data_IF_609890012328
#
_entry.id   IF_609890012328
#
_cell.length_a   1.000
_cell.length_b   1.000
_cell.length_c   1.000
_cell.angle_alpha   90.00
_cell.angle_beta   90.00
_cell.angle_gamma   90.00
#
_symmetry.space_group_name_H-M   'P 1'
#
loop_
_entity.id
_entity.type
_entity.pdbx_description
1 polymer ?
#
# COMPACT_ATOMS: atom_id res chain seq x y z
N UNK A 1 -1.14 55.06 -37.13
CA UNK A 1 0.49 55.09 -37.58
C UNK A 1 0.26 53.73 -38.71
N UNK A 2 1.32 53.86 -39.62
CA UNK A 2 0.99 52.86 -40.59
C UNK A 2 2.72 52.19 -40.36
N UNK A 3 2.58 50.70 -40.35
CA UNK A 3 4.04 50.25 -40.48
C UNK A 3 4.26 49.47 -42.01
N UNK A 4 5.39 50.05 -42.38
CA UNK A 4 6.05 49.35 -43.48
C UNK A 4 6.18 48.00 -43.92
N UNK A 5 5.61 46.82 -44.37
CA UNK A 5 5.88 45.87 -44.76
C UNK A 5 7.58 45.66 -45.60
N UNK A 6 7.97 44.70 -44.94
CA UNK A 6 9.28 44.29 -45.87
C UNK A 6 9.28 42.81 -46.87
N UNK A 7 9.58 43.13 -47.82
CA UNK A 7 9.49 41.97 -48.93
C UNK A 7 10.60 40.91 -48.48
N UNK A 8 11.18 39.87 -48.49
CA UNK A 8 11.60 38.84 -48.52
C UNK A 8 12.07 37.95 -49.65
N UNK A 9 13.21 38.08 -49.77
CA UNK A 9 13.57 37.56 -51.43
C UNK A 9 14.34 36.45 -51.24
N UNK A 10 14.09 34.72 -51.53
CA UNK A 10 14.69 33.51 -51.53
C UNK A 10 15.75 33.80 -52.21
N UNK A 11 16.99 33.26 -51.86
CA UNK A 11 17.82 32.48 -52.65
C UNK A 11 18.08 31.98 -53.42
N UNK A 12 18.74 31.90 -54.64
CA UNK A 12 18.61 31.19 -55.62
C UNK A 12 19.66 29.67 -55.42
N UNK A 13 19.24 28.94 -56.13
CA UNK A 13 19.86 27.77 -56.02
C UNK A 13 21.09 27.41 -56.85
N UNK A 14 22.27 26.77 -56.64
CA UNK A 14 23.55 26.39 -57.47
C UNK A 14 23.85 25.42 -57.47
N UNK A 15 23.29 24.21 -58.27
CA UNK A 15 23.45 22.40 -58.29
C UNK A 15 25.20 22.33 -59.07
N UNK A 16 26.49 22.57 -58.16
CA UNK A 16 27.51 21.61 -58.22
C UNK A 16 28.59 20.92 -57.10
N UNK A 17 28.46 19.91 -56.83
CA UNK A 17 29.52 19.75 -56.63
C UNK A 17 29.96 17.91 -56.28
N UNK A 18 30.51 17.21 -56.54
CA UNK A 18 31.05 15.78 -56.75
C UNK A 18 31.18 15.60 -55.49
N UNK A 19 31.00 14.42 -54.86
CA UNK A 19 31.75 13.86 -53.70
C UNK A 19 32.75 13.15 -54.04
N UNK A 20 33.94 13.91 -53.27
CA UNK A 20 34.75 13.50 -53.16
C UNK A 20 35.62 11.73 -51.85
N UNK A 21 35.34 10.69 -52.62
CA UNK A 21 36.42 9.68 -51.91
C UNK A 21 37.05 9.79 -50.81
N UNK A 22 36.44 9.51 -49.30
CA UNK A 22 37.18 9.80 -48.40
C UNK A 22 38.27 8.69 -48.56
N UNK A 23 39.78 8.83 -48.24
CA UNK A 23 40.48 7.68 -47.68
C UNK A 23 39.97 6.30 -46.50
N UNK A 24 40.44 5.29 -46.86
CA UNK A 24 40.12 3.99 -45.68
C UNK A 24 40.90 3.99 -45.08
N UNK A 25 40.98 4.18 -43.61
CA UNK A 25 41.85 3.87 -42.59
C UNK A 25 41.51 2.33 -42.23
N UNK A 26 42.95 1.70 -42.34
CA UNK A 26 43.24 0.85 -42.08
C UNK A 26 43.09 0.18 -40.75
N UNK A 27 42.52 -0.80 -39.83
CA UNK A 27 42.43 -0.78 -38.47
C UNK A 27 43.89 -0.86 -37.91
N UNK A 28 44.86 -0.11 -37.10
CA UNK A 28 46.07 -0.44 -36.02
C UNK A 28 45.48 -1.62 -35.25
N UNK A 29 47.20 -2.32 -35.23
CA UNK A 29 47.18 -3.33 -35.08
C UNK A 29 46.55 -2.91 -33.20
N UNK A 30 46.35 -4.50 -32.49
CA UNK A 30 46.10 -4.98 -31.50
C UNK A 30 47.30 -4.34 -30.21
N UNK A 31 46.87 -3.84 -28.87
CA UNK A 31 48.07 -4.02 -27.85
C UNK A 31 47.86 -5.38 -26.96
N UNK A 32 49.40 -5.44 -26.99
CA UNK A 32 49.72 -6.63 -25.95
C UNK A 32 48.92 -6.70 -24.97
N UNK A 33 47.91 -7.71 -24.00
CA UNK A 33 47.76 -7.95 -23.00
C UNK A 33 48.26 -7.84 -21.95
N UNK A 34 48.38 -7.34 -20.72
CA UNK A 34 49.37 -7.34 -19.23
C UNK A 34 49.37 -9.11 -18.98
N UNK A 35 50.53 -9.41 -19.02
CA UNK A 35 51.40 -10.47 -18.42
C UNK A 35 50.72 -10.52 -17.12
N UNK A 36 49.86 -11.65 -16.52
CA UNK A 36 49.96 -11.61 -14.97
C UNK A 36 50.76 -12.47 -14.11
N UNK A 37 51.37 -11.91 -13.11
CA UNK A 37 52.51 -12.11 -12.33
C UNK A 37 51.57 -13.67 -11.38
N UNK A 38 52.68 -14.58 -11.39
CA UNK A 38 52.47 -15.66 -10.54
C UNK A 38 52.62 -15.18 -9.48
N UNK A 39 51.82 -15.46 -8.37
CA UNK A 39 51.52 -15.37 -6.56
C UNK A 39 50.65 -15.49 -6.12
N UNK A 40 50.84 -16.44 -5.12
CA UNK A 40 50.61 -16.64 -2.90
C UNK A 40 48.49 -16.89 -3.88
N UNK A 41 48.62 -17.64 -3.43
CA UNK A 41 47.69 -18.67 -1.63
C UNK A 41 46.38 -18.09 -1.98
N UNK A 42 45.54 -19.06 -3.29
CA UNK A 42 43.78 -19.44 -3.03
C UNK A 42 43.33 -19.84 -1.86
N UNK A 43 42.90 -19.47 -0.82
CA UNK A 43 42.50 -19.71 0.19
C UNK A 43 40.95 -20.62 -0.05
N UNK A 44 40.71 -21.85 0.34
CA UNK A 44 39.90 -22.45 -0.30
C UNK A 44 38.32 -22.51 1.24
N UNK A 45 37.74 -21.91 0.81
CA UNK A 45 36.33 -22.30 1.80
C UNK A 45 36.16 -23.83 1.95
N UNK A 46 35.96 -24.11 2.97
CA UNK A 46 35.68 -25.80 3.24
C UNK A 46 34.08 -25.85 3.46
N UNK A 47 33.58 -26.05 2.40
CA UNK A 47 32.26 -26.33 2.90
C UNK A 47 31.99 -27.55 4.18
N UNK A 48 31.46 -26.74 4.92
CA UNK A 48 31.08 -28.30 6.37
C UNK A 48 29.75 -28.08 6.26
N UNK A 49 28.91 -29.02 5.72
CA UNK A 49 27.63 -29.53 5.94
C UNK A 49 27.23 -29.51 7.35
N UNK A 50 26.16 -29.21 8.43
CA UNK A 50 25.45 -29.93 9.00
C UNK A 50 24.60 -30.99 8.98
N UNK A 51 24.36 -32.15 9.27
CA UNK A 51 23.31 -33.42 8.78
C UNK A 51 22.57 -32.91 10.16
N UNK A 52 21.21 -33.03 9.52
CA UNK A 52 20.25 -33.48 10.65
C UNK A 52 20.16 -35.29 10.96
N UNK A 53 19.84 -35.33 12.28
CA UNK A 53 18.39 -35.87 12.47
C UNK A 53 18.43 -36.18 13.82
N UNK A 54 17.63 -36.37 14.32
CA UNK A 54 16.51 -36.57 15.55
C UNK A 54 16.82 -37.28 17.09
N UNK A 55 16.77 -36.06 18.20
CA UNK A 55 16.66 -37.31 19.27
C UNK A 55 15.27 -36.67 20.05
N UNK A 56 14.63 -37.62 20.53
CA UNK A 56 13.40 -37.99 21.04
C UNK A 56 13.29 -38.58 22.40
N UNK A 57 12.34 -38.17 22.97
CA UNK A 57 11.64 -38.34 24.61
C UNK A 57 12.85 -38.03 25.74
N UNK A 58 12.01 -38.00 26.51
CA UNK A 58 10.90 -38.60 27.50
C UNK A 58 10.40 -37.16 28.32
N UNK A 59 9.22 -37.80 28.83
CA UNK A 59 8.25 -36.90 30.11
C UNK A 59 9.56 -36.75 31.41
N UNK A 60 9.04 -35.93 32.09
CA UNK A 60 9.05 -35.75 33.71
C UNK A 60 7.97 -34.42 34.37
N UNK A 61 6.55 -35.20 34.81
CA UNK A 61 6.01 -34.31 35.89
C UNK A 61 6.36 -34.05 37.12
N UNK A 62 6.75 -32.53 37.47
CA UNK A 62 7.09 -32.80 38.76
C UNK A 62 5.63 -32.16 39.49
N UNK A 63 5.19 -33.13 40.48
CA UNK A 63 4.16 -32.86 41.43
C UNK A 63 4.94 -33.40 42.44
N UNK A 64 5.44 -32.74 43.81
CA UNK A 64 5.22 -32.78 45.24
C UNK A 64 5.10 -31.84 45.70
N UNK A 65 5.39 -31.50 47.52
CA UNK A 65 4.31 -32.07 48.86
C UNK A 65 5.09 -31.15 49.50
N UNK A 66 3.95 -31.26 50.89
CA UNK A 66 3.45 -32.08 51.06
C UNK A 66 2.23 -31.29 52.30
N UNK A 67 1.11 -32.02 52.85
CA UNK A 67 0.58 -30.89 54.17
C UNK A 67 -0.76 -31.26 54.62
N UNK A 68 -0.61 -32.73 55.12
CA UNK A 68 -1.83 -33.15 55.70
C UNK A 68 -2.21 -33.25 57.64
N UNK A 69 -3.13 -32.99 57.27
CA UNK A 69 -4.43 -32.63 58.51
C UNK A 69 -5.54 -32.88 58.93
N UNK A 70 -6.32 -33.87 59.25
CA UNK A 70 -7.45 -34.19 60.37
C UNK A 70 -8.67 -33.43 59.95
N UNK A 71 -9.62 -34.24 59.10
CA UNK A 71 -11.23 -34.70 60.23
C UNK A 71 -12.18 -33.50 60.89
N UNK A 72 -12.89 -32.98 59.94
CA UNK A 72 -14.04 -32.71 61.41
C UNK A 72 -15.42 -32.34 60.93
N UNK A 73 -16.63 -32.87 61.51
CA UNK A 73 -17.67 -32.97 61.13
C UNK A 73 -19.00 -31.85 61.49
N UNK A 74 -20.12 -31.42 61.08
CA UNK A 74 -21.51 -31.08 61.27
C UNK A 74 -21.46 -29.62 61.47
N UNK A 75 -22.58 -29.32 60.29
CA UNK A 75 -23.83 -28.33 61.00
C UNK A 75 -23.34 -27.02 60.79
N UNK A 76 -24.28 -26.11 59.81
CA UNK A 76 -25.05 -25.08 59.29
C UNK A 76 -24.88 -23.55 59.90
N UNK A 77 -24.71 -22.56 59.38
CA UNK A 77 -25.38 -21.09 59.42
C UNK A 77 -25.80 -20.76 58.26
N UNK A 78 -26.81 -20.00 58.66
CA UNK A 78 -27.49 -19.67 57.47
C UNK A 78 -27.27 -18.62 57.24
N UNK A 79 -26.80 -17.21 56.39
CA UNK A 79 -26.52 -16.02 56.05
C UNK A 79 -26.46 -15.64 54.48
N UNK A 80 -28.31 -15.02 54.39
CA UNK A 80 -28.38 -14.18 52.90
C UNK A 80 -27.58 -12.97 52.16
N UNK A 81 -26.64 -13.24 52.32
CA UNK A 81 -26.12 -12.08 51.75
C UNK A 81 -26.35 -11.47 49.42
N UNK A 82 -27.19 -10.61 49.37
CA UNK A 82 -27.65 -10.11 48.10
C UNK A 82 -26.13 -9.61 47.46
N UNK A 83 -26.04 -10.29 46.18
CA UNK A 83 -24.42 -9.88 44.74
C UNK A 83 -25.60 -8.91 45.07
N UNK A 84 -24.93 -7.25 44.72
CA UNK A 84 -25.54 -6.29 43.38
C UNK A 84 -25.78 -7.41 41.85
N UNK A 85 -26.34 -6.55 41.21
CA UNK A 85 -27.06 -7.01 40.19
C UNK A 85 -25.75 -6.37 39.11
N UNK A 86 -24.66 -6.77 38.46
CA UNK A 86 -24.00 -6.66 37.74
C UNK A 86 -24.44 -6.48 35.49
N UNK A 87 -25.07 -5.13 36.39
CA UNK A 87 -26.12 -4.74 35.24
C UNK A 87 -25.07 -4.29 34.01
N UNK A 88 -24.07 -3.88 34.30
CA UNK A 88 -23.71 -2.60 33.21
C UNK A 88 -22.24 -3.27 32.66
N UNK A 89 -22.03 -4.85 32.01
CA UNK A 89 -21.38 -5.34 30.94
C UNK A 89 -21.55 -5.64 29.64
N UNK A 90 -22.84 -5.16 29.45
CA UNK A 90 -23.47 -4.83 27.85
C UNK A 90 -22.83 -3.72 27.19
N UNK A 91 -22.81 -2.80 27.30
CA UNK A 91 -22.19 -1.03 26.76
C UNK A 91 -21.03 -0.93 25.83
N UNK A 92 -20.07 -1.73 26.60
CA UNK A 92 -18.86 -1.80 26.34
C UNK A 92 -18.05 -2.48 25.49
N UNK A 93 -19.03 -3.48 25.30
CA UNK A 93 -19.17 -4.32 24.12
C UNK A 93 -19.30 -4.20 22.75
N UNK A 94 -21.16 -3.38 22.95
CA UNK A 94 -21.42 -2.71 21.53
C UNK A 94 -20.89 -1.67 20.90
N UNK A 95 -20.00 -0.64 21.85
CA UNK A 95 -18.67 0.30 21.86
C UNK A 95 -17.55 -0.76 20.87
N UNK A 96 -17.15 -1.35 21.55
CA UNK A 96 -15.77 -2.11 20.51
C UNK A 96 -16.18 -2.82 19.38
N UNK A 97 -17.52 -3.56 18.97
CA UNK A 97 -18.18 -3.67 17.88
C UNK A 97 -18.32 -2.75 17.23
N UNK A 98 -19.07 -1.69 17.36
CA UNK A 98 -19.13 -0.74 16.46
C UNK A 98 -18.66 0.07 16.20
N UNK A 99 -16.92 0.49 16.97
CA UNK A 99 -15.74 1.00 16.43
C UNK A 99 -14.85 0.51 15.42
N UNK A 100 -14.82 -1.07 15.24
CA UNK A 100 -14.56 -1.86 14.64
C UNK A 100 -15.14 -1.85 13.27
N UNK A 101 -16.58 -1.79 13.68
CA UNK A 101 -16.68 -2.28 11.93
C UNK A 101 -17.15 -0.66 11.36
N UNK A 102 -16.71 0.66 11.83
CA UNK A 102 -16.60 1.92 11.52
C UNK A 102 -15.00 1.40 10.70
N UNK A 103 -14.11 0.93 11.42
CA UNK A 103 -13.44 1.34 10.86
C UNK A 103 -12.89 0.39 9.35
N UNK A 104 -13.69 -0.85 9.40
CA UNK A 104 -13.62 -1.53 8.31
C UNK A 104 -14.18 -0.65 6.73
N UNK A 105 -15.27 -0.43 7.38
CA UNK A 105 -15.69 0.54 6.12
C UNK A 105 -14.68 1.67 5.56
N UNK A 106 -14.38 2.48 6.37
CA UNK A 106 -12.90 3.35 6.32
C UNK A 106 -11.82 2.94 5.46
N UNK A 107 -11.61 1.52 5.99
CA UNK A 107 -10.61 0.71 5.17
C UNK A 107 -10.84 0.43 3.96
N UNK A 108 -12.33 -0.23 3.50
CA UNK A 108 -12.93 -0.96 2.38
C UNK A 108 -12.77 0.53 1.31
N UNK A 109 -13.33 1.80 1.67
CA UNK A 109 -13.38 3.19 0.73
C UNK A 109 -11.51 3.33 0.58
N UNK A 110 -10.26 3.20 1.70
CA UNK A 110 -9.52 3.25 1.40
C UNK A 110 -8.93 2.26 0.26
N UNK A 111 -9.31 1.35 0.49
CA UNK A 111 -8.26 0.26 -0.50
C UNK A 111 -9.02 0.25 -1.97
N UNK A 112 -10.30 1.24 -1.85
CA UNK A 112 -10.59 1.93 -3.38
C UNK A 112 -10.03 3.10 -3.99
N UNK A 113 -9.36 4.04 -2.81
CA UNK A 113 -8.92 5.10 -3.76
C UNK A 113 -7.68 5.19 -4.67
N UNK A 114 -7.72 5.76 -5.80
CA UNK A 114 -6.53 6.28 -6.39
C UNK A 114 -5.55 6.14 -5.88
N UNK A 115 -4.50 5.74 -6.48
CA UNK A 115 -3.36 5.71 -6.78
C UNK A 115 -2.57 6.36 -8.07
N UNK A 116 -1.88 7.61 -7.71
CA UNK A 116 -1.67 8.59 -8.77
C UNK A 116 -0.13 8.32 -9.28
N UNK A 117 0.81 7.86 -10.37
CA UNK A 117 1.58 7.58 -11.08
C UNK A 117 2.06 8.50 -12.25
N UNK A 118 2.97 9.36 -11.99
CA UNK A 118 3.57 10.27 -13.09
C UNK A 118 4.52 9.72 -13.60
N UNK A 119 4.61 9.64 -14.85
CA UNK A 119 6.33 8.75 -15.45
C UNK A 119 6.74 9.57 -16.46
N UNK A 120 7.90 10.25 -16.40
CA UNK A 120 8.55 10.77 -17.44
C UNK A 120 10.17 10.67 -17.77
N UNK A 121 10.86 10.38 -18.86
CA UNK A 121 11.89 9.49 -19.65
C UNK A 121 11.79 10.03 -20.54
N UNK A 122 13.29 10.33 -20.90
CA UNK A 122 13.70 10.55 -22.53
C UNK A 122 14.14 9.44 -23.46
N UNK A 123 14.13 8.32 -23.14
CA UNK A 123 14.00 7.38 -23.87
C UNK A 123 12.70 7.19 -24.20
N UNK A 124 12.45 6.83 -25.57
CA UNK A 124 11.41 6.69 -26.23
C UNK A 124 10.53 5.41 -26.71
N UNK A 125 9.48 4.92 -25.87
CA UNK A 125 9.06 3.33 -25.42
C UNK A 125 7.95 3.23 -26.67
N UNK A 126 8.45 2.08 -27.77
CA UNK A 126 7.69 1.52 -28.80
C UNK A 126 6.20 1.01 -28.07
N UNK A 127 6.27 -0.01 -27.72
CA UNK A 127 4.74 -0.21 -26.66
C UNK A 127 4.67 0.37 -25.86
N UNK A 128 3.94 2.07 -25.40
CA UNK A 128 3.38 2.65 -24.47
C UNK A 128 1.95 1.75 -23.34
N UNK A 129 1.59 0.78 -24.38
CA UNK A 129 0.32 0.26 -23.57
C UNK A 129 0.73 -0.47 -22.81
N UNK A 130 1.87 -1.78 -23.29
CA UNK A 130 2.27 -2.92 -22.75
C UNK A 130 2.73 -2.35 -21.29
N UNK A 131 3.51 -1.37 -21.69
CA UNK A 131 4.64 -0.54 -20.49
C UNK A 131 4.06 -0.17 -19.30
N UNK A 132 2.56 0.52 -19.69
CA UNK A 132 1.43 1.50 -18.93
C UNK A 132 0.81 -0.27 -18.27
N UNK A 133 0.17 -1.15 -18.80
CA UNK A 133 -0.05 -2.29 -18.02
C UNK A 133 0.20 -3.24 -17.23
N UNK A 134 1.69 -3.40 -17.83
CA UNK A 134 2.87 -3.94 -16.32
C UNK A 134 3.05 -2.81 -15.25
N UNK A 135 3.12 -1.74 -15.52
CA UNK A 135 3.66 -0.82 -14.43
C UNK A 135 1.93 -0.72 -13.48
N UNK A 136 1.14 -0.85 -14.00
CA UNK A 136 -0.18 -0.43 -13.70
C UNK A 136 -0.60 -2.00 -12.87
N UNK A 137 -0.51 -2.98 -13.37
CA UNK A 137 -0.52 -4.49 -12.40
C UNK A 137 0.21 -4.77 -11.09
N UNK A 138 1.85 -3.76 -11.80
CA UNK A 138 2.65 -3.79 -10.07
C UNK A 138 2.29 -2.84 -9.37
N UNK A 139 1.81 -2.24 -9.83
CA UNK A 139 1.64 -0.54 -8.71
C UNK A 139 0.01 -1.42 -7.99
N UNK A 140 -0.59 -1.85 -8.85
CA UNK A 140 -1.76 -2.48 -8.06
C UNK A 140 -1.42 -3.55 -7.03
N UNK A 141 -0.21 -4.35 -7.20
CA UNK A 141 0.05 -4.88 -5.95
C UNK A 141 0.68 -4.26 -4.70
N UNK A 142 1.60 -3.37 -5.60
CA UNK A 142 2.40 -2.86 -4.29
C UNK A 142 1.44 -1.79 -2.90
N UNK A 143 0.37 -1.30 -3.90
CA UNK A 143 -0.28 -0.31 -2.94
C UNK A 143 -1.84 -0.92 -2.58
N UNK A 144 -1.92 -2.54 -3.14
CA UNK A 144 -3.24 -3.43 -2.39
C UNK A 144 -4.33 -2.99 -3.11
N UNK A 145 -4.25 -2.53 -4.16
CA UNK A 145 -5.28 -1.76 -5.14
C UNK A 145 -5.70 -2.22 -6.22
N UNK A 146 -7.30 -2.66 -6.73
CA UNK A 146 -7.39 -3.29 -8.20
C UNK A 146 -7.21 -2.07 -8.72
N UNK A 147 -6.52 -2.87 -10.28
CA UNK A 147 -6.08 -1.54 -11.17
C UNK A 147 -6.84 -0.44 -11.87
N UNK A 148 -8.11 -0.93 -11.32
CA UNK A 148 -9.61 0.17 -11.78
C UNK A 148 -8.77 1.55 -11.43
N UNK A 149 -8.02 1.40 -9.99
CA UNK A 149 -8.17 2.89 -9.20
C UNK A 149 -6.23 2.91 -9.19
N UNK A 150 -5.31 2.49 -9.97
CA UNK A 150 -4.37 2.84 -10.35
C UNK A 150 -4.53 3.55 -11.95
N UNK A 151 -4.52 5.49 -11.68
CA UNK A 151 -3.68 5.93 -12.91
C UNK A 151 -2.25 6.04 -13.35
N UNK A 152 -2.21 5.51 -14.42
CA UNK A 152 -1.07 6.32 -14.89
C UNK A 152 -0.66 7.37 -15.83
N UNK A 153 -0.16 8.54 -15.82
CA UNK A 153 0.57 9.51 -16.61
C UNK A 153 1.77 9.32 -17.73
N UNK A 154 2.02 8.91 -18.64
CA UNK A 154 3.23 8.01 -19.40
C UNK A 154 3.52 10.06 -19.89
N UNK A 155 5.08 10.12 -20.39
CA UNK A 155 5.58 11.03 -20.53
C UNK A 155 7.10 11.19 -21.07
N UNK A 156 7.22 9.97 -22.69
CA UNK A 156 8.33 9.64 -22.62
C UNK A 156 9.06 10.10 -23.95
N UNK A 157 10.61 10.44 -24.50
CA UNK A 157 11.08 11.25 -25.65
C UNK A 157 11.06 12.19 -25.36
N UNK A 158 10.79 12.80 -24.22
CA UNK A 158 11.10 14.33 -23.55
C UNK A 158 12.85 14.72 -23.21
N UNK A 159 13.18 15.55 -23.62
CA UNK A 159 14.55 16.11 -22.95
C UNK A 159 14.35 16.20 -21.35
N UNK A 160 15.80 15.29 -21.27
CA UNK A 160 15.69 15.13 -19.62
C UNK A 160 17.27 15.24 -19.47
N UNK A 161 18.02 15.95 -18.57
CA UNK A 161 19.26 16.04 -18.27
C UNK A 161 19.80 15.91 -16.55
N UNK A 162 20.46 15.26 -16.26
CA UNK A 162 20.55 14.55 -14.89
C UNK A 162 21.79 14.08 -14.46
N UNK A 163 22.47 14.82 -13.79
CA UNK A 163 23.82 14.70 -13.00
C UNK A 163 24.79 15.46 -13.76
N UNK A 164 24.41 16.56 -14.82
CA UNK A 164 25.08 16.71 -16.12
C UNK A 164 25.17 16.21 -17.24
N UNK A 165 24.46 14.70 -17.38
CA UNK A 165 24.36 14.22 -18.68
C UNK A 165 23.00 14.06 -18.92
N UNK A 166 22.83 14.12 -20.85
CA UNK A 166 21.50 13.47 -21.49
C UNK A 166 21.11 11.71 -21.47
N UNK A 167 22.12 10.58 -21.05
CA UNK A 167 21.90 9.65 -21.27
C UNK A 167 20.67 9.27 -20.35
N UNK A 168 20.29 8.09 -20.72
CA UNK A 168 19.12 7.36 -20.41
C UNK A 168 18.51 8.27 -18.80
N UNK A 169 17.76 7.89 -18.67
CA UNK A 169 16.91 8.84 -17.14
C UNK A 169 15.48 9.00 -16.84
N UNK A 170 15.19 9.13 -16.04
CA UNK A 170 13.64 9.36 -15.53
C UNK A 170 13.44 9.75 -14.46
N UNK A 171 11.78 9.88 -14.33
CA UNK A 171 11.37 10.65 -12.83
C UNK A 171 10.24 10.02 -12.69
N UNK A 172 10.09 9.46 -11.57
CA UNK A 172 8.55 8.63 -11.03
C UNK A 172 8.30 9.73 -10.14
N UNK A 173 6.87 10.45 -10.12
CA UNK A 173 6.25 10.76 -8.90
C UNK A 173 4.51 10.01 -8.62
N UNK A 174 5.10 10.09 -7.60
CA UNK A 174 3.91 8.94 -7.29
C UNK A 174 2.73 9.78 -6.19
N UNK A 175 1.41 9.50 -5.75
CA UNK A 175 0.79 10.05 -5.21
C UNK A 175 0.05 9.10 -4.93
N UNK A 176 -0.08 8.87 -3.37
CA UNK A 176 -1.34 8.01 -2.74
C UNK A 176 -1.96 8.59 -1.51
N UNK A 177 -2.52 7.82 -0.72
CA UNK A 177 -3.36 8.22 1.06
C UNK A 177 -1.82 8.12 1.93
N UNK A 178 -1.95 8.93 2.63
CA UNK A 178 -0.59 9.12 4.09
C UNK A 178 -0.31 8.27 4.43
N UNK A 179 -1.45 7.44 4.54
CA UNK A 179 -1.18 6.00 5.15
C UNK A 179 -0.62 4.75 4.51
N UNK A 180 -0.66 4.78 3.17
CA UNK A 180 -0.16 4.01 2.35
C UNK A 180 1.65 4.22 1.90
N UNK A 181 1.97 5.51 2.45
CA UNK A 181 3.22 6.50 2.22
C UNK A 181 4.19 6.07 3.43
N UNK A 182 4.32 5.11 3.71
CA UNK A 182 5.46 4.80 4.81
C UNK A 182 6.49 4.58 4.66
N UNK A 183 7.88 5.05 5.53
CA UNK A 183 9.09 5.37 4.90
C UNK A 183 9.83 4.08 4.42
N UNK A 184 9.33 3.33 5.28
CA UNK A 184 9.51 1.90 4.91
C UNK A 184 8.99 0.91 3.77
N UNK A 185 7.59 1.42 3.48
CA UNK A 185 7.05 0.79 2.42
C UNK A 185 7.76 1.44 1.05
N UNK A 186 7.73 3.16 1.22
CA UNK A 186 8.66 3.80 0.02
C UNK A 186 10.42 3.51 -0.25
N UNK A 187 10.72 2.87 0.90
CA UNK A 187 12.28 2.54 0.87
C UNK A 187 12.15 1.06 0.18
N UNK A 188 11.04 0.26 0.01
CA UNK A 188 11.12 -0.83 -0.35
C UNK A 188 10.47 -0.27 -2.16
N UNK A 189 9.55 0.18 -2.23
CA UNK A 189 9.16 0.74 -3.44
C UNK A 189 9.86 1.49 -4.83
N UNK A 190 11.03 2.13 -3.96
CA UNK A 190 12.38 2.72 -5.44
C UNK A 190 13.14 1.85 -5.31
N UNK A 191 13.54 0.61 -4.49
CA UNK A 191 14.14 -0.48 -5.40
C UNK A 191 13.82 -0.98 -6.36
N UNK A 192 12.42 -1.54 -6.01
CA UNK A 192 11.42 -2.48 -6.72
C UNK A 192 11.06 -1.59 -7.97
N UNK A 193 10.30 -0.42 -8.22
CA UNK A 193 10.25 0.03 -9.34
C UNK A 193 11.93 1.07 -10.31
N UNK A 194 13.05 1.15 -9.43
CA UNK A 194 14.20 1.10 -10.30
C UNK A 194 14.34 -0.03 -10.93
N UNK A 195 14.23 -1.11 -9.96
CA UNK A 195 14.32 -2.21 -11.00
C UNK A 195 13.70 -2.71 -12.28
N UNK A 196 12.22 -2.49 -12.21
CA UNK A 196 11.07 -2.32 -13.31
C UNK A 196 11.42 -1.46 -14.13
N UNK A 197 12.61 -0.35 -13.98
CA UNK A 197 12.56 0.53 -15.06
C UNK A 197 13.75 -0.18 -15.94
N UNK A 198 14.60 -0.39 -15.04
CA UNK A 198 15.82 -1.05 -15.56
C UNK A 198 16.05 -2.38 -16.56
N UNK A 199 14.76 -3.21 -16.39
CA UNK A 199 14.30 -4.75 -16.97
C UNK A 199 13.18 -4.08 -18.16
N UNK A 200 12.38 -2.89 -18.20
CA UNK A 200 11.71 -2.67 -19.06
C UNK A 200 12.38 -1.58 -19.66
N UNK A 201 13.17 -0.23 -19.52
CA UNK A 201 13.78 0.64 -20.49
C UNK A 201 15.05 0.86 -20.12
N UNK A 202 15.92 -0.16 -19.57
CA UNK A 202 17.45 -0.38 -19.69
C UNK A 202 17.82 0.96 -18.69
N UNK A 203 17.03 1.48 -18.16
CA UNK A 203 17.50 2.32 -17.42
C UNK A 203 17.86 2.33 -15.86
N UNK A 204 19.60 1.97 -15.28
CA UNK A 204 20.05 1.82 -14.37
C UNK A 204 19.73 2.76 -12.94
N UNK A 205 19.16 2.22 -11.71
CA UNK A 205 18.76 2.91 -10.80
C UNK A 205 19.14 4.22 -10.48
N UNK A 206 20.69 4.46 -10.92
CA UNK A 206 21.55 5.96 -10.05
C UNK A 206 20.82 6.94 -11.03
N UNK A 207 20.06 6.71 -12.64
CA UNK A 207 19.26 7.64 -13.48
C UNK A 207 18.38 7.70 -13.12
N UNK A 208 17.55 7.14 -12.07
CA UNK A 208 15.91 7.07 -11.99
C UNK A 208 15.80 7.87 -10.70
N UNK A 209 14.96 9.34 -10.59
CA UNK A 209 14.21 9.67 -9.38
C UNK A 209 13.02 9.61 -9.03
N UNK A 210 12.77 9.36 -7.65
CA UNK A 210 11.72 8.90 -7.23
C UNK A 210 10.76 9.72 -5.99
N UNK A 211 9.89 10.63 -6.39
CA UNK A 211 9.13 11.22 -5.63
C UNK A 211 7.70 11.01 -4.89
N UNK A 212 7.48 10.53 -3.37
CA UNK A 212 6.63 10.53 -3.09
C UNK A 212 5.68 11.05 -2.45
N UNK A 213 4.50 11.51 -2.68
CA UNK A 213 3.67 12.57 -2.53
C UNK A 213 2.42 12.45 -1.38
N UNK A 214 2.41 12.85 0.00
CA UNK A 214 1.48 12.28 0.22
C UNK A 214 0.36 12.77 0.40
N UNK A 215 -1.14 12.35 -0.04
CA UNK A 215 -2.63 13.19 -0.10
C UNK A 215 -3.08 12.65 1.60
N UNK A 216 -3.95 13.86 1.89
CA UNK A 216 -4.48 13.58 2.82
C UNK A 216 -6.21 13.21 2.47
N UNK A 217 -6.52 12.63 3.11
CA UNK A 217 -8.27 12.02 3.06
C UNK A 217 -9.50 13.13 2.72
N UNK A 218 -9.57 14.05 2.89
CA UNK A 218 -9.96 15.46 2.83
C UNK A 218 -9.06 15.84 0.91
N UNK A 219 -8.07 15.92 1.06
CA UNK A 219 -7.70 16.61 -0.23
C UNK A 219 -8.10 15.15 -1.63
N UNK A 220 -7.72 13.98 -1.52
CA UNK A 220 -8.00 13.00 -2.24
C UNK A 220 -9.80 12.95 -2.93
N UNK A 221 -9.83 13.39 -4.12
CA UNK A 221 -11.13 13.83 -4.36
C UNK A 221 -11.41 12.59 -5.49
N UNK A 222 -12.31 11.43 -5.83
CA UNK A 222 -12.74 10.50 -6.84
C UNK A 222 -14.43 10.44 -6.25
N UNK A 223 -15.07 9.97 -7.70
CA UNK A 223 -16.50 9.79 -8.16
C UNK A 223 -17.39 10.49 -7.20
N UNK A 224 -16.72 11.90 -7.66
CA UNK A 224 -17.67 13.71 -6.88
C UNK A 224 -17.83 13.59 -5.81
N UNK A 225 -16.90 13.31 -4.81
CA UNK A 225 -16.54 13.66 -3.39
C UNK A 225 -15.20 13.53 -2.83
N UNK A 226 -14.65 13.81 -1.65
CA UNK A 226 -13.30 13.45 -1.46
C UNK A 226 -13.06 12.08 -0.58
N UNK A 227 -12.47 11.34 -0.41
CA UNK A 227 -11.93 10.11 0.60
C UNK A 227 -12.72 10.41 1.41
N UNK A 228 -12.38 11.45 2.55
CA UNK A 228 -13.23 11.72 4.16
C UNK A 228 -14.58 11.75 3.93
N UNK A 229 -15.08 12.28 2.65
CA UNK A 229 -16.58 12.47 2.62
C UNK A 229 -16.67 11.51 2.82
N UNK A 230 -16.31 10.38 1.64
CA UNK A 230 -16.76 9.21 1.44
C UNK A 230 -17.26 8.39 2.72
N UNK A 231 -15.97 8.07 3.30
CA UNK A 231 -15.89 7.82 4.41
C UNK A 231 -16.47 8.04 5.64
N UNK A 232 -17.09 9.20 5.87
CA UNK A 232 -18.12 9.93 6.31
C UNK A 232 -19.57 9.34 5.95
N UNK A 233 -19.87 10.03 4.97
CA UNK A 233 -21.19 9.30 4.65
C UNK A 233 -21.60 7.92 4.46
N UNK A 234 -20.45 7.37 4.67
CA UNK A 234 -20.54 5.02 4.56
C UNK A 234 -20.58 5.45 6.06
N UNK A 235 -20.27 5.76 6.92
CA UNK A 235 -19.97 5.44 8.37
C UNK A 235 -21.76 6.05 8.79
N UNK A 236 -22.17 7.33 8.22
CA UNK A 236 -23.36 7.39 8.90
C UNK A 236 -24.96 6.92 7.75
N UNK A 237 -24.55 6.32 6.68
CA UNK A 237 -25.46 5.70 6.36
C UNK A 237 -25.40 3.97 6.89
N UNK A 238 -24.33 3.45 7.56
CA UNK A 238 -24.42 2.79 8.68
C UNK A 238 -24.50 2.55 9.78
N UNK A 239 -24.32 3.35 10.80
CA UNK A 239 -25.23 3.75 11.65
C UNK A 239 -27.05 4.20 11.58
N UNK A 240 -27.25 5.08 10.92
CA UNK A 240 -28.76 5.03 10.37
C UNK A 240 -29.42 3.27 10.17
N UNK A 241 -28.61 2.52 9.34
CA UNK A 241 -28.85 1.30 9.29
C UNK A 241 -29.11 0.23 10.36
N UNK A 242 -28.11 0.48 11.13
CA UNK A 242 -28.01 -0.10 12.91
C UNK A 242 -29.12 0.31 13.70
N UNK A 243 -28.83 1.64 14.02
CA UNK A 243 -30.35 2.44 14.75
C UNK A 243 -31.88 2.06 14.17
N UNK A 244 -32.54 1.44 12.94
CA UNK A 244 -33.06 1.16 12.30
C UNK A 244 -33.43 -0.34 12.55
N UNK A 245 -32.50 -0.69 12.74
CA UNK A 245 -32.42 -2.40 13.53
C UNK A 245 -32.72 -2.82 14.32
N UNK A 246 -32.26 -1.68 15.40
CA UNK A 246 -32.31 -1.57 16.94
C UNK A 246 -33.86 -1.01 17.56
N UNK A 247 -33.90 -0.12 16.67
CA UNK A 247 -35.65 0.16 16.83
C UNK A 247 -36.51 -1.00 16.25
N UNK A 248 -36.48 -1.39 15.32
CA UNK A 248 -37.29 -2.64 14.93
C UNK A 248 -37.14 -3.91 15.84
N UNK A 249 -36.36 -4.24 16.64
CA UNK A 249 -36.19 -5.19 17.73
C UNK A 249 -36.79 -4.71 19.12
N UNK A 250 -36.89 -3.49 19.44
CA UNK A 250 -37.41 -3.32 20.41
C UNK A 250 -38.34 -3.73 20.93
N UNK A 251 -38.34 -4.51 22.32
CA UNK A 251 -40.05 -4.87 22.65
C UNK A 251 -41.20 -3.91 23.40
N UNK A 252 -42.22 -4.23 22.45
CA UNK A 252 -43.73 -3.63 22.43
C UNK A 252 -43.99 -3.65 23.93
N UNK A 253 -43.41 -2.95 24.87
CA UNK A 253 -44.23 -2.88 26.19
C UNK A 253 -46.07 -3.16 26.27
N UNK A 254 -46.13 -4.22 26.37
CA UNK A 254 -47.26 -4.22 26.24
C UNK A 254 -48.38 -3.68 27.92
N UNK A 255 -48.51 -2.91 27.78
CA UNK A 255 -49.09 -2.28 29.05
C UNK A 255 -50.67 -2.98 29.38
N UNK A 256 -50.38 -3.73 30.58
CA UNK A 256 -51.42 -4.50 30.72
C UNK A 256 -51.52 -3.30 31.52
N UNK A 257 -53.63 -2.89 31.15
CA UNK A 257 -54.21 -1.78 31.68
C UNK A 257 -54.73 -2.55 32.87
N UNK A 258 -54.72 -2.81 34.29
CA UNK A 258 -55.09 -3.54 35.34
C UNK A 258 -56.59 -2.80 35.35
N UNK A 259 -57.32 -3.79 35.60
CA UNK A 259 -58.74 -3.52 35.72
C UNK A 259 -58.99 -3.78 36.80
N UNK A 260 -59.22 -3.14 37.72
CA UNK A 260 -59.77 -3.21 39.32
C UNK A 260 -61.00 -3.88 38.97
N UNK A 261 -61.15 -4.83 40.54
CA UNK A 261 -62.78 -5.43 40.65
C UNK A 261 -63.55 -5.02 41.35
N UNK A 262 -64.79 -4.69 40.98
CA UNK A 262 -65.57 -4.05 42.05
C UNK A 262 -66.09 -4.94 42.95
N UNK A 263 -66.11 -4.20 44.10
CA UNK A 263 -66.77 -4.67 45.36
C UNK A 263 -68.06 -5.05 45.79
N UNK A 264 -69.00 -6.01 45.99
CA UNK A 264 -70.20 -5.49 46.15
C UNK A 264 -70.22 -5.82 47.94
N UNK A 265 -71.08 -5.39 48.51
CA UNK A 265 -71.24 -5.79 50.04
C UNK A 265 -72.28 -6.70 50.04
N UNK A 266 -71.83 -7.08 51.10
CA UNK A 266 -73.11 -8.21 51.59
C UNK A 266 -74.18 -7.82 52.68
N UNK A 267 -75.18 -8.09 52.89
CA UNK A 267 -76.40 -8.21 54.16
C UNK A 267 -75.60 -8.79 54.82
#
# INVERSE_FOLDING_TARGET
>A
MTIPSVPINPPTQSPNSKPRPRPKQEPSSPMPAPRLVPGERRVKPRLSKPSLDPVLESDQRLSRDVGQIVSGDASKVTRKHSLPILSRRRDISDEVVSLKQTDEVGDRIRYSSVVLAEIKTNVIIEDEFTFISELSEYLSIRYNRPASCIMITLQHGICIQFGGSCDPSYTIKIEALTRDMQPAANKRNVALLQRHMEQALGIPAPRGYLRFVPVAEDCAGWKGNTVAGEIADAKERMQATTERRASVRAPRRRSSKVRNPSVYPSP
#
